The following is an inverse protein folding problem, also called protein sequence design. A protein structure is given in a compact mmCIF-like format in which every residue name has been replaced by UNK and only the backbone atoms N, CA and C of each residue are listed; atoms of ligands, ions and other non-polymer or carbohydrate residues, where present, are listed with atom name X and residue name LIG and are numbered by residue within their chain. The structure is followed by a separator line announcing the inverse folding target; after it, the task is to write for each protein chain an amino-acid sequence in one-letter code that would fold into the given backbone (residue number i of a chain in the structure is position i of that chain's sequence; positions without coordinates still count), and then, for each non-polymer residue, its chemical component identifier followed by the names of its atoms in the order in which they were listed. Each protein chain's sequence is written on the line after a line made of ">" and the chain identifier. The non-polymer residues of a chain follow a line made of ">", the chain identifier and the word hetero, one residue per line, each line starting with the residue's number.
data_IF_289136504677
#
_entry.id   IF_289136504677
#
_cell.length_a   1.000
_cell.length_b   1.000
_cell.length_c   1.000
_cell.angle_alpha   90.00
_cell.angle_beta   90.00
_cell.angle_gamma   90.00
#
_symmetry.space_group_name_H-M   'P 1'
#
loop_
_entity.id
_entity.type
_entity.pdbx_description
1 polymer ?
#
# COMPACT_ATOMS: atom_id res chain seq x y z
N UNK A 1 29.89 19.70 0.29
CA UNK A 1 29.42 19.56 -0.86
C UNK A 1 29.94 19.16 -2.10
N UNK A 2 31.34 18.99 -2.16
CA UNK A 2 32.01 18.04 -3.57
C UNK A 2 32.61 16.87 -2.87
N UNK A 3 32.06 15.90 -2.64
CA UNK A 3 32.99 15.08 -1.71
C UNK A 3 33.95 13.98 -2.72
N UNK A 4 34.83 13.34 -2.43
CA UNK A 4 35.40 12.67 -3.40
C UNK A 4 34.36 11.82 -4.34
N UNK A 5 34.68 11.40 -5.43
CA UNK A 5 34.47 10.72 -6.51
C UNK A 5 32.81 11.71 -6.68
N UNK A 6 32.73 12.92 -6.35
CA UNK A 6 31.42 13.62 -6.81
C UNK A 6 31.15 13.20 -8.51
N UNK A 7 29.91 12.89 -9.10
CA UNK A 7 29.92 12.88 -10.11
C UNK A 7 29.87 13.85 -11.17
N UNK A 8 30.66 14.06 -12.24
CA UNK A 8 30.50 15.61 -13.04
C UNK A 8 29.53 16.20 -13.25
N UNK A 9 28.59 15.69 -14.29
CA UNK A 9 27.31 15.78 -14.11
C UNK A 9 26.45 16.59 -13.57
N UNK A 10 26.87 16.36 -11.82
CA UNK A 10 26.26 16.68 -10.34
C UNK A 10 27.30 18.05 -10.20
N UNK A 11 28.21 18.47 -10.98
CA UNK A 11 29.35 19.52 -9.95
C UNK A 11 28.42 20.69 -9.78
N UNK A 12 28.39 21.40 -11.13
CA UNK A 12 27.58 22.92 -11.32
C UNK A 12 26.30 23.07 -10.10
N UNK A 13 24.74 22.23 -10.25
CA UNK A 13 24.19 21.88 -9.46
C UNK A 13 24.16 21.67 -7.78
N UNK A 14 25.64 20.87 -7.52
CA UNK A 14 26.01 21.10 -6.12
C UNK A 14 27.01 22.30 -5.59
N UNK A 15 27.50 23.04 -6.62
CA UNK A 15 27.97 24.30 -6.63
C UNK A 15 27.09 25.64 -6.33
N UNK A 16 26.13 25.50 -7.41
CA UNK A 16 24.37 26.49 -6.82
C UNK A 16 24.09 25.88 -5.73
N UNK A 17 24.10 25.12 -5.09
CA UNK A 17 23.42 24.90 -3.62
C UNK A 17 24.58 25.62 -2.68
N UNK A 18 25.94 25.43 -2.80
CA UNK A 18 26.72 26.02 -1.94
C UNK A 18 26.70 27.61 -1.74
N UNK A 19 25.99 27.83 -2.88
CA UNK A 19 26.38 29.30 -3.43
C UNK A 19 24.59 29.87 -2.40
N UNK A 20 23.92 29.54 -2.58
CA UNK A 20 22.81 29.41 -1.85
C UNK A 20 22.72 28.87 -0.38
N UNK A 21 23.48 27.90 0.03
CA UNK A 21 23.89 28.10 1.44
C UNK A 21 24.75 29.22 2.18
N UNK A 22 25.25 30.08 1.36
CA UNK A 22 26.31 30.71 2.12
C UNK A 22 26.07 32.34 1.49
N UNK A 23 25.41 32.52 0.77
CA UNK A 23 24.91 33.65 0.16
C UNK A 23 24.19 34.68 1.02
N UNK A 24 23.10 33.99 2.12
CA UNK A 24 22.58 34.90 2.49
C UNK A 24 23.07 35.63 4.06
N UNK A 25 23.67 34.24 4.48
CA UNK A 25 24.19 34.44 5.66
C UNK A 25 25.80 35.68 5.42
N UNK A 26 26.45 35.32 4.23
CA UNK A 26 27.45 36.07 3.81
C UNK A 26 27.28 37.83 3.82
N UNK A 27 26.29 37.99 3.04
CA UNK A 27 25.51 39.23 2.94
C UNK A 27 25.33 39.54 4.61
N UNK A 28 24.45 38.90 5.04
CA UNK A 28 24.14 39.34 6.48
C UNK A 28 25.15 39.78 7.42
N UNK A 29 26.60 38.90 7.06
CA UNK A 29 27.85 39.30 8.16
C UNK A 29 28.58 40.13 7.96
N UNK A 30 28.68 40.68 6.26
CA UNK A 30 29.27 41.59 5.59
C UNK A 30 28.45 43.13 5.92
N UNK A 31 27.07 43.12 6.15
CA UNK A 31 26.29 44.27 6.48
C UNK A 31 26.93 44.39 8.07
N UNK A 32 26.49 43.06 8.73
CA UNK A 32 26.68 43.78 10.45
C UNK A 32 28.27 44.38 10.52
N UNK A 33 29.64 43.37 9.82
CA UNK A 33 30.54 44.54 9.43
C UNK A 33 30.53 45.86 9.43
N UNK A 34 29.65 46.12 8.12
CA UNK A 34 29.94 47.54 7.62
C UNK A 34 29.22 48.12 9.16
N UNK A 35 27.99 48.03 9.46
CA UNK A 35 27.34 48.66 10.66
C UNK A 35 28.34 49.01 11.99
N UNK A 36 29.44 47.35 12.18
CA UNK A 36 29.98 47.98 13.44
C UNK A 36 31.50 48.46 13.62
N UNK A 37 31.61 48.53 11.55
CA UNK A 37 32.51 49.50 11.33
C UNK A 37 32.62 50.65 11.37
N UNK A 38 31.01 51.86 11.09
CA UNK A 38 31.01 52.86 11.13
C UNK A 38 31.42 53.58 12.38
N UNK A 39 32.33 54.70 12.64
CA UNK A 39 32.81 55.68 13.76
C UNK A 39 31.51 55.85 14.79
N UNK A 40 31.65 55.22 16.23
CA UNK A 40 31.08 55.66 17.01
C UNK A 40 30.40 57.01 17.41
N UNK A 41 28.84 57.14 17.30
CA UNK A 41 28.07 58.00 17.33
C UNK A 41 27.56 58.60 16.31
N UNK A 42 27.90 58.07 14.97
CA UNK A 42 27.51 58.14 13.50
C UNK A 42 26.42 57.41 12.68
N UNK A 43 25.44 56.77 14.02
CA UNK A 43 24.44 55.59 13.23
C UNK A 43 23.91 55.20 14.52
N UNK A 44 22.87 54.24 14.05
CA UNK A 44 22.37 53.45 15.49
C UNK A 44 22.91 53.14 16.21
N UNK A 45 22.44 52.62 17.50
CA UNK A 45 23.61 51.84 18.03
C UNK A 45 23.52 50.16 17.46
N UNK A 46 24.86 50.04 17.53
CA UNK A 46 25.15 48.38 17.48
C UNK A 46 24.26 47.31 18.14
N UNK A 47 23.59 46.60 17.80
CA UNK A 47 23.06 45.29 18.89
C UNK A 47 24.43 44.28 18.54
N UNK A 48 25.57 44.56 19.90
CA UNK A 48 26.76 43.39 19.33
C UNK A 48 26.18 42.14 19.86
N UNK A 49 25.28 42.14 20.64
CA UNK A 49 24.56 41.12 21.08
C UNK A 49 24.06 40.05 20.20
N UNK A 50 23.75 40.70 19.47
CA UNK A 50 22.55 40.09 18.31
C UNK A 50 23.45 39.56 17.21
N UNK A 51 24.89 40.47 16.78
CA UNK A 51 25.56 40.07 15.86
C UNK A 51 26.53 38.76 16.41
N UNK A 52 26.97 39.17 17.72
CA UNK A 52 27.94 37.80 17.79
C UNK A 52 27.32 36.71 17.91
N UNK A 53 25.55 36.44 18.45
CA UNK A 53 24.43 35.59 18.66
C UNK A 53 24.93 35.10 17.15
N UNK A 54 24.33 35.90 16.55
CA UNK A 54 23.69 35.43 14.77
C UNK A 54 25.01 35.15 14.30
N UNK A 55 26.18 35.54 14.40
CA UNK A 55 28.16 35.31 13.93
C UNK A 55 28.46 33.62 14.20
N UNK A 56 28.18 33.69 15.47
CA UNK A 56 28.47 32.29 16.40
C UNK A 56 28.04 31.06 16.95
N UNK A 57 26.64 31.62 16.96
CA UNK A 57 25.43 30.73 16.94
C UNK A 57 25.24 29.54 15.92
N UNK A 58 25.49 29.77 14.86
CA UNK A 58 25.68 28.74 13.38
C UNK A 58 26.25 28.11 13.49
N UNK A 59 25.69 26.42 13.30
CA UNK A 59 26.59 25.49 12.91
C UNK A 59 26.32 25.30 11.59
N UNK A 60 27.23 25.88 10.70
CA UNK A 60 27.76 25.49 9.33
C UNK A 60 27.52 24.20 9.21
N UNK A 61 28.59 23.09 9.83
CA UNK A 61 28.31 22.01 9.46
C UNK A 61 27.21 21.32 9.08
N UNK A 62 26.60 21.12 10.47
CA UNK A 62 25.09 21.07 10.47
C UNK A 62 23.78 21.92 9.16
N UNK A 63 23.98 22.59 9.37
CA UNK A 63 23.35 23.20 8.54
C UNK A 63 23.76 23.15 7.28
N UNK A 64 24.91 22.93 6.43
CA UNK A 64 25.13 22.76 4.94
C UNK A 64 24.59 21.08 5.05
N UNK A 65 24.95 20.64 6.09
CA UNK A 65 25.38 18.67 5.70
C UNK A 65 23.24 18.47 5.61
N UNK A 66 21.97 19.03 6.17
CA UNK A 66 21.12 19.05 6.40
C UNK A 66 20.62 19.53 5.10
N UNK A 67 20.75 20.49 3.86
CA UNK A 67 20.56 21.32 2.86
C UNK A 67 21.37 20.51 1.97
N UNK A 68 22.58 19.96 2.05
CA UNK A 68 22.71 18.82 1.28
C UNK A 68 21.78 17.86 0.96
N UNK A 69 21.52 16.97 2.33
CA UNK A 69 20.35 15.62 2.02
C UNK A 69 18.92 15.85 1.75
N UNK A 70 19.08 17.18 1.93
CA UNK A 70 17.01 17.80 1.32
C UNK A 70 17.48 17.80 -0.27
N UNK A 71 18.82 18.58 -0.42
CA UNK A 71 18.96 18.69 -2.03
C UNK A 71 18.95 17.51 -2.79
N UNK A 72 19.44 16.21 -2.38
CA UNK A 72 20.16 15.44 -2.83
C UNK A 72 18.18 14.34 -2.67
N UNK A 73 17.60 14.48 -1.61
CA UNK A 73 16.48 14.01 -1.99
C UNK A 73 15.10 14.75 -2.52
N UNK A 74 15.20 15.65 -3.06
CA UNK A 74 14.07 16.09 -4.14
C UNK A 74 15.03 16.51 -5.28
N UNK A 75 16.30 15.80 -5.53
CA UNK A 75 16.73 15.41 -7.02
C UNK A 75 16.33 13.88 -7.29
N UNK A 76 15.84 12.90 -6.21
CA UNK A 76 15.75 11.67 -7.06
C UNK A 76 14.19 11.51 -7.56
N UNK A 77 14.18 11.23 -8.53
CA UNK A 77 13.14 10.94 -9.44
C UNK A 77 12.87 9.66 -8.67
N UNK A 78 11.37 9.77 -9.46
CA UNK A 78 11.18 7.88 -8.93
C UNK A 78 10.72 7.23 -7.54
N UNK A 79 10.62 7.84 -6.65
CA UNK A 79 10.86 7.46 -5.59
C UNK A 79 9.54 8.08 -4.56
N UNK A 80 9.39 6.90 -3.78
CA UNK A 80 8.06 7.01 -2.87
C UNK A 80 8.05 7.99 -1.45
N UNK A 81 7.43 8.71 -1.38
CA UNK A 81 7.32 9.53 -0.16
C UNK A 81 6.11 8.95 0.69
N UNK A 82 6.31 8.83 2.13
CA UNK A 82 5.69 8.74 2.97
C UNK A 82 5.53 9.59 4.42
N UNK A 83 4.86 10.33 4.82
CA UNK A 83 5.12 10.51 6.39
C UNK A 83 5.89 9.58 7.04
N UNK A 84 6.74 9.88 8.37
CA UNK A 84 7.31 11.26 8.06
C UNK A 84 8.12 11.60 7.09
N UNK A 85 7.84 12.95 6.06
CA UNK A 85 8.37 13.15 5.36
C UNK A 85 9.93 13.91 5.82
N UNK A 86 10.26 14.09 6.89
CA UNK A 86 11.57 14.77 7.78
C UNK A 86 12.72 14.51 7.39
N UNK A 87 12.54 12.54 7.08
CA UNK A 87 13.49 11.59 7.12
C UNK A 87 13.65 11.16 5.72
N UNK A 88 12.91 12.03 4.69
CA UNK A 88 13.63 11.70 3.43
C UNK A 88 12.96 10.29 2.95
N UNK A 89 12.53 9.84 1.77
CA UNK A 89 11.75 8.96 1.03
C UNK A 89 12.00 7.64 2.06
N UNK A 90 10.23 7.14 1.71
CA UNK A 90 10.27 5.85 2.97
C UNK A 90 10.63 4.09 2.36
N UNK A 91 11.41 3.57 2.70
CA UNK A 91 11.58 2.55 2.58
C UNK A 91 10.29 2.03 2.61
N UNK A 92 9.78 0.64 1.74
CA UNK A 92 8.83 -0.09 1.76
C UNK A 92 8.87 -1.59 0.58
N UNK A 93 7.74 -2.29 0.30
CA UNK A 93 8.00 -2.75 -0.56
C UNK A 93 8.25 -2.58 -1.90
N UNK A 94 8.18 -1.24 -2.40
CA UNK A 94 8.89 -0.92 -3.38
C UNK A 94 9.88 -0.39 -3.70
N UNK A 95 10.86 -0.38 -2.84
CA UNK A 95 12.26 0.47 -2.66
C UNK A 95 12.83 0.33 -1.30
N UNK A 96 13.45 0.53 -1.29
CA UNK A 96 14.96 0.84 -0.59
C UNK A 96 14.82 2.19 0.30
N UNK A 97 15.65 2.64 0.83
CA UNK A 97 15.70 4.23 1.41
C UNK A 97 16.52 5.02 0.31
N UNK A 98 17.33 3.77 -0.73
CA UNK A 98 18.32 4.82 -1.73
C UNK A 98 16.86 5.15 -2.74
N UNK A 99 15.76 4.37 -2.76
CA UNK A 99 15.02 4.43 -3.92
C UNK A 99 15.57 3.60 -5.15
N UNK A 100 16.24 2.23 -4.40
CA UNK A 100 16.46 0.90 -5.23
C UNK A 100 15.06 0.30 -5.17
N UNK A 101 14.68 -0.02 -6.64
CA UNK A 101 13.57 -1.24 -6.15
C UNK A 101 13.94 -2.56 -5.74
N UNK A 102 12.82 -3.24 -5.11
CA UNK A 102 13.19 -4.45 -4.18
C UNK A 102 12.66 -5.80 -4.79
N UNK A 103 12.83 -6.75 -4.51
CA UNK A 103 13.48 -8.22 -5.74
C UNK A 103 11.90 -9.16 -4.67
N UNK A 104 10.99 -9.11 -5.29
CA UNK A 104 10.03 -10.01 -5.00
C UNK A 104 10.08 -11.55 -5.21
N UNK A 105 10.98 -11.49 -6.28
CA UNK A 105 10.85 -13.10 -6.66
C UNK A 105 11.77 -14.10 -6.21
N UNK A 106 12.50 -14.22 -4.34
CA UNK A 106 12.22 -14.85 -3.97
C UNK A 106 11.32 -15.05 -2.57
N UNK A 107 10.67 -14.49 -2.43
CA UNK A 107 9.80 -14.19 -1.38
C UNK A 107 8.52 -15.62 -1.66
N UNK A 108 8.23 -16.06 -0.79
CA UNK A 108 7.41 -16.92 -0.63
C UNK A 108 5.74 -16.28 -0.40
N UNK A 109 4.64 -17.02 -1.00
CA UNK A 109 3.63 -17.32 -0.43
C UNK A 109 2.33 -18.36 -0.33
N UNK A 110 1.75 -18.30 0.71
CA UNK A 110 0.81 -19.73 1.10
C UNK A 110 -0.25 -19.25 1.12
N UNK A 111 -1.65 -19.44 -0.07
CA UNK A 111 -2.66 -18.90 0.31
C UNK A 111 -3.84 -19.94 0.10
N UNK A 112 -4.63 -19.94 0.97
CA UNK A 112 -6.18 -20.39 0.74
C UNK A 112 -6.90 -19.56 0.87
N UNK A 113 -8.09 -20.12 -0.60
CA UNK A 113 -8.66 -19.45 -1.14
C UNK A 113 -10.51 -20.00 -0.96
N UNK A 114 -11.14 -19.23 -0.62
CA UNK A 114 -12.71 -20.21 -0.86
C UNK A 114 -13.17 -19.55 -2.01
N UNK A 115 -13.66 -19.83 -3.12
CA UNK A 115 -14.42 -19.48 -3.62
C UNK A 115 -16.03 -19.63 -3.48
N UNK A 116 -16.91 -18.64 -3.95
CA UNK A 116 -18.56 -19.15 -3.85
C UNK A 116 -19.48 -18.03 -4.79
N UNK A 117 -20.55 -18.86 -4.44
CA UNK A 117 -21.85 -18.01 -5.06
C UNK A 117 -22.45 -17.54 -4.29
N UNK A 118 -22.80 -16.23 -4.44
CA UNK A 118 -23.17 -15.30 -3.42
C UNK A 118 -24.71 -14.25 -4.23
N UNK A 119 -25.34 -13.54 -3.59
CA UNK A 119 -25.95 -12.80 -3.89
C UNK A 119 -25.53 -11.32 -4.63
N UNK A 120 -26.19 -11.52 -6.07
CA UNK A 120 -25.61 -10.33 -6.59
C UNK A 120 -26.00 -8.88 -6.21
N UNK A 121 -27.19 -8.50 -5.30
CA UNK A 121 -27.63 -7.50 -4.96
C UNK A 121 -26.93 -7.12 -3.69
N UNK A 122 -26.15 -8.10 -2.66
CA UNK A 122 -26.04 -7.94 -1.30
C UNK A 122 -24.01 -7.60 -1.46
N UNK A 123 -23.74 -7.66 -3.25
CA UNK A 123 -22.28 -7.98 -3.30
C UNK A 123 -22.21 -6.18 -3.90
N UNK A 124 -23.19 -6.10 -4.77
CA UNK A 124 -23.37 -4.64 -5.54
C UNK A 124 -23.54 -3.32 -4.44
N UNK A 125 -24.01 -3.84 -2.83
CA UNK A 125 -24.13 -3.05 -1.93
C UNK A 125 -22.54 -2.42 -1.49
N UNK A 126 -21.35 -3.07 -1.60
CA UNK A 126 -20.47 -2.82 -1.59
C UNK A 126 -19.03 -2.17 -2.26
N UNK A 127 -20.20 -1.76 -3.81
CA UNK A 127 -19.52 -0.89 -4.31
C UNK A 127 -19.20 0.52 -4.22
N UNK A 128 -17.96 1.13 -4.55
CA UNK A 128 -17.92 2.65 -3.29
C UNK A 128 -18.51 3.55 -4.56
N UNK A 129 -18.57 3.40 -5.77
CA UNK A 129 -19.85 4.12 -6.39
C UNK A 129 -20.51 3.82 -7.86
N UNK A 130 -21.88 5.07 -8.34
CA UNK A 130 -22.15 4.21 -9.66
C UNK A 130 -21.33 3.50 -11.32
N UNK A 131 -20.12 4.16 -10.87
CA UNK A 131 -19.04 3.38 -12.08
C UNK A 131 -19.22 2.32 -11.88
N UNK A 132 -19.25 1.28 -10.61
CA UNK A 132 -18.87 0.35 -10.41
C UNK A 132 -20.29 -0.77 -10.58
N UNK A 133 -20.52 -1.60 -11.65
CA UNK A 133 -21.10 -2.68 -11.78
C UNK A 133 -21.09 -4.18 -11.60
N UNK A 134 -22.00 -5.36 -12.13
CA UNK A 134 -21.62 -6.51 -12.84
C UNK A 134 -21.43 -6.50 -14.09
N UNK A 135 -20.34 -6.87 -14.95
CA UNK A 135 -20.21 -7.08 -16.65
C UNK A 135 -21.64 -7.92 -16.87
N UNK A 136 -22.24 -8.99 -16.18
CA UNK A 136 -22.88 -9.72 -16.12
C UNK A 136 -24.45 -9.20 -15.86
N UNK A 137 -25.41 -9.77 -16.61
CA UNK A 137 -26.70 -9.74 -15.92
C UNK A 137 -27.42 -10.75 -15.21
N UNK A 138 -26.78 -11.18 -14.39
CA UNK A 138 -27.61 -12.74 -13.48
C UNK A 138 -27.30 -12.15 -12.02
N UNK A 139 -28.59 -12.98 -11.66
CA UNK A 139 -28.98 -12.79 -9.90
C UNK A 139 -27.84 -13.05 -9.13
N UNK A 140 -27.37 -13.72 -9.29
CA UNK A 140 -25.70 -14.71 -8.91
C UNK A 140 -24.73 -14.23 -9.12
N UNK A 141 -23.77 -13.74 -8.21
CA UNK A 141 -22.48 -13.22 -8.22
C UNK A 141 -21.52 -14.49 -7.63
N UNK A 142 -19.80 -13.94 -8.34
CA UNK A 142 -19.10 -14.90 -7.64
C UNK A 142 -18.12 -14.01 -6.92
N UNK A 143 -17.93 -14.34 -5.63
CA UNK A 143 -16.81 -13.95 -4.65
C UNK A 143 -15.82 -14.87 -4.30
N UNK A 144 -14.70 -14.34 -3.68
CA UNK A 144 -13.11 -15.24 -3.23
C UNK A 144 -13.04 -14.39 -1.69
N UNK A 145 -13.31 -15.56 -0.68
CA UNK A 145 -12.61 -14.91 0.65
C UNK A 145 -10.71 -15.71 0.51
N UNK A 146 -9.77 -14.75 0.66
CA UNK A 146 -8.87 -15.59 0.36
C UNK A 146 -7.68 -14.91 1.83
N UNK A 147 -6.95 -15.90 2.11
CA UNK A 147 -6.25 -15.30 3.11
C UNK A 147 -4.51 -15.90 2.52
N UNK A 148 -3.58 -15.22 2.59
CA UNK A 148 -2.33 -15.33 1.90
C UNK A 148 -1.15 -14.89 3.47
N UNK A 149 -0.23 -15.62 3.32
CA UNK A 149 0.79 -15.76 4.43
C UNK A 149 2.13 -15.25 3.60
N UNK A 150 2.47 -14.33 3.70
CA UNK A 150 3.98 -14.28 3.01
C UNK A 150 4.57 -14.36 4.06
N UNK A 151 6.19 -14.64 3.46
CA UNK A 151 6.95 -15.06 4.18
C UNK A 151 8.75 -14.45 3.19
N UNK A 152 9.51 -14.51 3.70
CA UNK A 152 11.12 -13.84 3.24
C UNK A 152 10.91 -12.75 1.94
N UNK A 153 10.11 -11.68 2.71
CA UNK A 153 10.13 -10.67 1.83
C UNK A 153 11.42 -9.57 2.22
N UNK A 154 12.27 -9.33 1.07
CA UNK A 154 13.48 -8.66 1.17
C UNK A 154 13.16 -7.13 2.46
N UNK A 155 12.50 -6.75 1.84
CA UNK A 155 11.73 -5.25 2.47
C UNK A 155 11.46 -5.55 3.69
N UNK A 156 10.88 -6.30 4.52
CA UNK A 156 10.84 -6.77 5.80
C UNK A 156 12.31 -7.29 6.64
N UNK A 157 13.08 -7.19 6.25
CA UNK A 157 14.64 -8.39 6.40
C UNK A 157 14.47 -9.61 6.45
N UNK A 158 13.66 -10.46 5.08
CA UNK A 158 13.02 -11.85 5.12
C UNK A 158 12.17 -12.27 6.18
N UNK A 159 11.48 -11.34 6.96
CA UNK A 159 10.06 -11.53 7.59
C UNK A 159 9.15 -11.83 6.62
N UNK A 160 7.89 -11.76 7.47
CA UNK A 160 6.60 -11.85 6.65
C UNK A 160 5.39 -10.69 7.16
N UNK A 161 4.55 -11.03 6.75
CA UNK A 161 2.92 -11.08 7.21
C UNK A 161 2.12 -11.75 6.52
N UNK A 162 0.42 -11.48 6.61
CA UNK A 162 -0.32 -12.02 6.50
C UNK A 162 -2.19 -11.36 6.37
N UNK A 163 -2.18 -11.20 5.36
CA UNK A 163 -3.62 -10.48 4.87
C UNK A 163 -4.90 -11.29 4.47
N UNK A 164 -5.83 -11.10 4.51
CA UNK A 164 -7.59 -11.54 4.59
C UNK A 164 -8.09 -10.61 3.72
N UNK A 165 -8.99 -11.39 3.18
CA UNK A 165 -9.70 -10.07 1.70
C UNK A 165 -10.72 -10.61 1.26
N UNK A 166 -12.22 -10.36 0.63
CA UNK A 166 -12.76 -10.50 0.07
C UNK A 166 -12.95 -9.36 -1.19
N UNK A 167 -12.59 -10.78 -2.12
CA UNK A 167 -12.90 -10.23 -3.81
C UNK A 167 -13.87 -10.83 -4.85
N UNK A 168 -14.74 -9.92 -5.28
CA UNK A 168 -15.56 -9.78 -5.52
C UNK A 168 -15.42 -9.72 -7.44
N UNK A 169 -15.63 -10.78 -7.94
CA UNK A 169 -15.54 -10.90 -9.18
C UNK A 169 -16.27 -10.42 -10.65
N UNK A 170 -15.63 -10.26 -11.76
CA UNK A 170 -17.08 -9.58 -12.71
C UNK A 170 -17.30 -8.53 -12.75
N UNK A 171 -16.29 -7.50 -11.74
CA UNK A 171 -17.00 -6.11 -12.00
C UNK A 171 -16.40 -5.07 -12.84
N UNK A 172 -17.82 -4.58 -13.10
CA UNK A 172 -17.14 -3.63 -15.11
C UNK A 172 -17.25 -2.68 -13.91
N UNK A 173 -16.08 -1.74 -14.23
CA UNK A 173 -15.63 0.08 -13.66
C UNK A 173 -15.58 1.10 -15.44
N UNK A 174 -16.97 1.62 -15.20
CA UNK A 174 -16.23 2.65 -16.29
C UNK A 174 -15.87 4.12 -15.78
N UNK A 175 -15.15 4.52 -17.08
CA UNK A 175 -13.56 5.59 -17.21
C UNK A 175 -14.32 6.62 -17.40
N UNK A 176 -13.66 7.48 -17.45
CA UNK A 176 -14.47 9.22 -17.99
C UNK A 176 -14.86 9.15 -18.81
N UNK A 177 -13.74 8.43 -20.04
CA UNK A 177 -14.12 8.34 -21.62
C UNK A 177 -15.16 7.56 -21.86
N UNK A 178 -15.94 6.64 -21.01
CA UNK A 178 -16.97 6.04 -21.18
C UNK A 178 -16.28 4.01 -21.61
N UNK A 179 -14.70 3.83 -21.41
CA UNK A 179 -14.54 3.05 -21.30
C UNK A 179 -14.76 2.13 -20.38
N UNK A 180 -14.64 0.50 -20.50
CA UNK A 180 -14.84 -0.01 -19.69
C UNK A 180 -14.10 -0.84 -19.50
N UNK A 181 -13.77 -1.37 -17.92
CA UNK A 181 -12.52 -2.26 -17.67
C UNK A 181 -13.54 -3.47 -16.77
N UNK A 182 -13.23 -4.69 -16.66
CA UNK A 182 -13.58 -5.54 -16.62
C UNK A 182 -12.61 -6.41 -15.07
N UNK A 183 -12.60 -6.34 -14.15
CA UNK A 183 -11.76 -6.78 -13.18
C UNK A 183 -12.20 -7.34 -12.00
N UNK A 184 -11.22 -8.05 -11.17
CA UNK A 184 -11.78 -8.24 -9.51
C UNK A 184 -12.23 -6.63 -8.42
N UNK A 185 -12.92 -6.73 -8.18
CA UNK A 185 -12.72 -5.47 -7.00
C UNK A 185 -12.63 -5.90 -5.71
N UNK A 186 -11.88 -5.40 -4.87
CA UNK A 186 -11.59 -5.40 -3.90
C UNK A 186 -11.94 -4.66 -2.53
N UNK A 187 -13.00 -4.50 -2.18
CA UNK A 187 -13.98 -4.14 -0.98
C UNK A 187 -13.24 -4.16 -0.02
N UNK A 188 -12.22 -4.68 1.04
CA UNK A 188 -11.46 -5.23 2.13
C UNK A 188 -10.16 -6.00 2.00
N UNK A 189 -9.61 -5.39 2.44
CA UNK A 189 -8.15 -5.90 3.09
C UNK A 189 -7.63 -6.24 4.41
N UNK A 190 -7.91 -6.82 5.45
CA UNK A 190 -6.93 -6.89 6.34
C UNK A 190 -6.05 -7.46 6.40
N UNK A 191 -5.10 -6.88 7.22
CA UNK A 191 -3.46 -7.35 7.45
C UNK A 191 -3.20 -7.08 8.96
N UNK A 192 -2.12 -7.96 9.27
CA UNK A 192 -1.53 -8.08 10.53
C UNK A 192 -0.38 -7.00 10.67
N UNK A 193 0.20 -6.53 9.67
CA UNK A 193 1.25 -5.29 9.91
C UNK A 193 0.99 -4.09 9.37
N UNK A 194 1.36 -2.83 10.31
CA UNK A 194 0.81 -1.40 10.17
C UNK A 194 1.93 -0.93 8.28
N UNK A 195 3.21 -1.63 8.43
CA UNK A 195 3.86 -1.29 7.23
C UNK A 195 3.44 -1.43 6.22
N UNK A 196 2.63 -2.81 5.75
CA UNK A 196 1.94 -2.88 4.42
C UNK A 196 0.96 -2.21 4.18
N UNK A 197 -0.21 -1.56 5.39
CA UNK A 197 -1.67 -0.92 5.40
C UNK A 197 -1.02 0.65 5.00
N UNK A 198 0.18 0.63 5.61
CA UNK A 198 0.55 2.52 5.23
C UNK A 198 0.64 2.90 3.86
N UNK A 199 1.72 1.81 3.65
CA UNK A 199 2.09 1.86 1.79
C UNK A 199 0.95 1.13 0.93
N UNK A 200 0.30 0.47 1.17
CA UNK A 200 -1.15 0.59 0.54
C UNK A 200 -1.93 0.98 0.23
N UNK A 201 -2.21 1.83 1.42
CA UNK A 201 -3.66 2.81 1.70
C UNK A 201 -3.17 4.18 0.87
N UNK A 202 -1.60 4.69 1.32
CA UNK A 202 -1.27 6.26 0.95
C UNK A 202 -0.92 6.23 -0.32
N UNK A 203 -0.30 4.98 -0.80
CA UNK A 203 0.33 4.60 -2.50
C UNK A 203 -0.39 4.31 -3.55
N UNK A 204 -1.07 3.00 -3.80
CA UNK A 204 -1.74 2.60 -4.33
C UNK A 204 -3.35 2.61 -3.90
N UNK A 205 -4.30 3.05 -2.93
CA UNK A 205 -5.39 3.14 -2.78
C UNK A 205 -6.23 1.39 -2.12
N UNK A 206 -5.35 1.07 -1.89
CA UNK A 206 -5.68 -0.78 -1.43
C UNK A 206 -6.78 -0.41 0.35
N UNK A 207 -8.24 -0.96 -0.05
CA UNK A 207 -8.65 -0.78 0.89
C UNK A 207 -8.30 -1.88 2.71
N UNK A 208 -6.75 -1.04 2.86
CA UNK A 208 -6.46 -1.90 4.56
C UNK A 208 -6.98 -1.48 5.94
N UNK A 209 -7.50 -2.68 6.34
CA UNK A 209 -7.65 -2.47 7.87
C UNK A 209 -6.90 -3.42 8.84
N UNK A 210 -6.38 -2.72 9.92
CA UNK A 210 -5.18 -4.07 10.80
C UNK A 210 -6.63 -4.70 11.67
N UNK A 211 -5.79 -5.69 11.66
CA UNK A 211 -6.50 -7.33 12.31
C UNK A 211 -5.40 -8.07 12.69
N UNK A 212 -5.62 -8.85 13.78
CA UNK A 212 -4.85 -10.20 14.48
C UNK A 212 -5.04 -11.13 13.69
N UNK A 213 -3.98 -11.80 12.29
CA UNK A 213 -4.72 -12.95 11.75
C UNK A 213 -3.49 -14.15 12.43
N UNK A 214 -4.35 -15.36 13.14
CA UNK A 214 -3.78 -16.19 13.26
C UNK A 214 -4.14 -17.21 11.90
N UNK A 215 -3.18 -17.63 11.21
CA UNK A 215 -3.24 -18.55 10.49
C UNK A 215 -2.39 -19.38 10.22
N UNK A 216 -2.88 -20.93 10.30
CA UNK A 216 -2.51 -22.05 10.30
C UNK A 216 -2.91 -22.68 8.81
N UNK A 217 -1.78 -23.23 7.97
CA UNK A 217 -2.08 -23.39 6.68
C UNK A 217 -0.98 -24.83 6.06
N UNK A 218 -1.29 -26.05 6.23
CA UNK A 218 -0.73 -27.00 6.03
C UNK A 218 -0.84 -28.22 5.14
N UNK A 219 -0.90 -29.08 4.94
CA UNK A 219 -1.15 -30.28 3.35
C UNK A 219 -2.55 -30.80 4.62
N UNK A 220 -3.14 -30.84 5.10
CA UNK A 220 -4.72 -31.28 5.70
C UNK A 220 -5.60 -29.90 5.57
N UNK A 221 -5.42 -28.84 5.59
CA UNK A 221 -6.14 -28.08 5.13
C UNK A 221 -5.77 -26.44 5.32
N UNK A 222 -6.69 -25.63 5.94
CA UNK A 222 -6.18 -23.96 6.25
C UNK A 222 -7.64 -23.77 7.26
N UNK A 223 -6.76 -23.05 8.58
CA UNK A 223 -7.80 -22.28 9.45
C UNK A 223 -6.80 -21.08 9.87
N UNK A 224 -8.01 -20.28 9.56
CA UNK A 224 -8.06 -18.56 9.63
C UNK A 224 -9.01 -18.17 10.79
N UNK A 225 -8.29 -17.69 12.07
CA UNK A 225 -8.97 -16.91 13.05
C UNK A 225 -8.74 -15.38 12.71
N UNK A 226 -9.47 -14.43 12.10
CA UNK A 226 -9.22 -13.42 12.19
C UNK A 226 -9.88 -12.65 13.76
N UNK A 227 -9.36 -11.73 14.34
CA UNK A 227 -9.61 -11.05 15.65
C UNK A 227 -8.98 -9.85 15.88
N UNK A 228 -9.37 -8.59 16.68
CA UNK A 228 -9.18 -7.22 17.18
C UNK A 228 -9.10 -6.88 18.35
N UNK A 229 -8.02 -6.73 18.88
CA UNK A 229 -7.83 -6.40 20.02
C UNK A 229 -8.62 -7.52 21.28
N UNK A 230 -8.14 -8.77 21.11
CA UNK A 230 -8.61 -10.15 21.36
C UNK A 230 -10.38 -10.49 21.25
N UNK A 231 -11.02 -9.62 20.57
CA UNK A 231 -12.53 -9.86 19.98
C UNK A 231 -12.07 -10.57 18.74
N UNK A 232 -12.70 -11.54 19.00
CA UNK A 232 -12.58 -12.68 17.41
C UNK A 232 -13.89 -12.37 16.64
N UNK A 233 -13.81 -12.05 15.56
CA UNK A 233 -14.75 -11.77 14.39
C UNK A 233 -15.06 -12.87 13.34
N UNK A 234 -14.16 -13.35 13.01
CA UNK A 234 -13.67 -14.26 11.99
C UNK A 234 -13.38 -15.41 11.79
N UNK A 235 -13.89 -16.66 11.72
CA UNK A 235 -13.29 -17.71 11.28
C UNK A 235 -13.58 -18.56 9.82
N UNK A 236 -12.53 -18.98 9.29
CA UNK A 236 -12.07 -19.81 7.73
C UNK A 236 -11.39 -21.01 7.76
N UNK A 237 -12.34 -21.89 7.42
CA UNK A 237 -11.82 -23.37 7.73
C UNK A 237 -11.86 -24.01 6.29
N UNK A 238 -10.47 -24.36 5.68
CA UNK A 238 -10.89 -25.26 4.39
C UNK A 238 -10.26 -26.91 5.40
N UNK A 239 -10.98 -27.63 4.40
CA UNK A 239 -10.53 -29.25 4.43
C UNK A 239 -10.80 -30.49 3.52
N UNK A 240 -10.26 -31.44 3.69
CA UNK A 240 -10.91 -32.55 2.77
C UNK A 240 -10.27 -32.19 1.35
N UNK A 241 -8.85 -31.45 1.36
CA UNK A 241 -8.22 -30.67 -0.22
C UNK A 241 -7.64 -32.27 -0.46
N UNK A 242 -7.46 -32.34 -1.73
CA UNK A 242 -6.47 -33.31 -2.43
C UNK A 242 -5.59 -32.50 -3.83
N UNK A 243 -4.61 -32.79 -4.12
CA UNK A 243 -3.90 -32.49 -5.49
C UNK A 243 -5.08 -32.47 -6.96
N UNK A 244 -5.09 -31.33 -7.33
CA UNK A 244 -6.09 -31.45 -8.95
C UNK A 244 -5.95 -32.53 -9.77
N UNK A 245 -7.26 -33.12 -9.85
CA UNK A 245 -6.91 -33.94 -10.87
C UNK A 245 -5.89 -33.84 -12.28
N UNK A 246 -5.63 -34.77 -12.59
CA UNK A 246 -4.47 -34.51 -13.57
C UNK A 246 -4.65 -34.93 -15.25
N UNK A 247 -6.01 -34.19 -15.44
CA UNK A 247 -7.06 -34.33 -16.66
C UNK A 247 -6.46 -32.90 -17.33
N UNK A 248 -5.38 -32.71 -18.05
CA UNK A 248 -4.62 -31.87 -18.80
C UNK A 248 -4.74 -30.83 -18.82
N UNK A 249 -5.51 -29.83 -17.70
CA UNK A 249 -5.58 -28.39 -17.69
C UNK A 249 -5.08 -28.47 -15.77
N UNK A 250 -4.09 -27.48 -15.85
CA UNK A 250 -3.69 -26.64 -14.75
C UNK A 250 -4.85 -25.69 -14.19
N UNK A 251 -5.64 -26.00 -13.56
CA UNK A 251 -6.30 -24.94 -13.26
C UNK A 251 -5.87 -24.35 -11.98
N UNK A 252 -4.86 -23.62 -12.10
CA UNK A 252 -4.39 -22.76 -11.13
C UNK A 252 -5.94 -22.25 -11.05
N UNK A 253 -6.38 -21.61 -9.82
CA UNK A 253 -7.71 -20.88 -9.80
C UNK A 253 -7.32 -19.54 -10.82
N UNK A 254 -8.38 -20.22 -11.40
CA UNK A 254 -8.83 -18.56 -12.87
C UNK A 254 -9.39 -17.70 -11.54
N UNK A 255 -8.15 -16.80 -10.98
CA UNK A 255 -8.52 -15.72 -9.98
C UNK A 255 -9.54 -14.93 -10.44
N UNK A 256 -9.26 -14.87 -11.94
CA UNK A 256 -9.59 -14.10 -12.63
C UNK A 256 -10.69 -14.84 -13.80
N UNK A 257 -11.72 -14.43 -14.73
CA UNK A 257 -12.44 -14.99 -15.77
C UNK A 257 -11.57 -14.70 -16.67
N UNK A 258 -11.52 -15.29 -17.89
CA UNK A 258 -10.79 -14.63 -18.95
C UNK A 258 -10.62 -13.39 -19.57
N UNK A 259 -11.60 -12.94 -19.26
CA UNK A 259 -11.85 -11.51 -19.37
C UNK A 259 -11.72 -10.30 -18.19
N UNK A 260 -10.80 -10.19 -16.89
CA UNK A 260 -10.96 -9.68 -16.19
C UNK A 260 -9.02 -9.25 -16.44
N UNK A 261 -9.13 -7.71 -16.53
CA UNK A 261 -7.74 -7.57 -16.62
C UNK A 261 -6.75 -7.61 -15.56
N UNK A 262 -7.58 -7.00 -14.22
CA UNK A 262 -7.00 -6.68 -13.21
C UNK A 262 -7.55 -6.45 -11.88
N UNK A 263 -7.23 -6.49 -11.02
CA UNK A 263 -7.25 -5.80 -9.08
C UNK A 263 -8.16 -4.43 -9.57
N UNK A 264 -9.37 -4.10 -9.12
CA UNK A 264 -9.78 -2.91 -8.89
C UNK A 264 -9.93 -2.40 -7.90
N UNK A 265 -9.68 -1.19 -7.28
CA UNK A 265 -9.85 -0.85 -6.02
C UNK A 265 -10.07 0.96 -6.08
N UNK A 266 -10.63 1.24 -5.10
CA UNK A 266 -11.03 2.42 -4.92
C UNK A 266 -10.41 3.72 -4.29
N UNK A 267 -9.36 4.38 -3.92
CA UNK A 267 -8.56 4.98 -3.30
C UNK A 267 -9.51 6.11 -3.03
N UNK A 268 -9.16 6.49 -1.52
CA UNK A 268 -10.52 7.48 -0.73
C UNK A 268 -9.12 7.73 0.83
N UNK A 269 -9.06 9.07 0.65
CA UNK A 269 -8.07 10.17 1.50
C UNK A 269 -8.91 10.90 1.88
N UNK A 270 -9.71 10.49 3.03
CA UNK A 270 -10.67 11.83 3.45
C UNK A 270 -9.94 13.64 3.62
N UNK A 271 -10.61 14.76 3.35
CA UNK A 271 -10.27 15.96 3.42
C UNK A 271 -9.94 16.30 5.17
N UNK A 272 -8.97 16.48 5.34
CA UNK A 272 -8.64 17.65 6.36
C UNK A 272 -9.17 18.92 7.06
N UNK A 273 -9.78 18.96 7.96
CA UNK A 273 -10.50 19.83 8.35
C UNK A 273 -11.93 19.69 9.04
N UNK A 274 -12.79 20.18 10.09
CA UNK A 274 -14.23 19.54 10.76
C UNK A 274 -15.14 20.23 9.86
N UNK A 275 -15.03 21.01 8.97
CA UNK A 275 -15.62 21.84 7.82
C UNK A 275 -15.71 21.20 6.21
N UNK A 276 -15.05 20.11 6.37
CA UNK A 276 -14.56 19.40 5.41
C UNK A 276 -14.93 17.81 5.45
N UNK A 277 -16.19 17.45 6.33
CA UNK A 277 -16.59 16.20 6.61
C UNK A 277 -17.55 16.26 6.00
N UNK A 278 -17.03 14.37 5.19
CA UNK A 278 -17.65 13.54 3.83
C UNK A 278 -17.20 14.38 2.53
N UNK A 279 -15.56 14.94 2.68
CA UNK A 279 -15.17 15.66 1.55
C UNK A 279 -13.80 13.95 1.11
N UNK A 280 -13.35 14.67 0.27
CA UNK A 280 -12.41 13.83 0.70
C UNK A 280 -11.29 14.71 -0.68
N UNK A 281 -9.77 14.51 -0.05
CA UNK A 281 -8.59 15.30 -1.20
C UNK A 281 -8.47 14.28 -2.19
N UNK A 282 -8.68 12.83 -2.03
CA UNK A 282 -8.72 12.00 -3.05
C UNK A 282 -9.75 11.01 -3.31
N UNK A 283 -9.97 10.89 -4.39
CA UNK A 283 -11.49 10.06 -4.92
C UNK A 283 -10.95 9.87 -5.75
N UNK A 284 -10.33 8.85 -6.08
CA UNK A 284 -10.68 7.64 -7.64
C UNK A 284 -10.20 6.25 -7.90
N UNK A 285 -10.96 5.73 -8.53
CA UNK A 285 -10.27 4.50 -9.04
C UNK A 285 -8.89 4.29 -9.60
N UNK A 286 -8.04 2.94 -8.99
CA UNK A 286 -6.97 2.52 -9.30
C UNK A 286 -6.68 0.85 -10.16
N UNK A 287 -6.49 0.64 -10.77
CA UNK A 287 -6.08 -0.83 -11.28
C UNK A 287 -4.16 -1.39 -10.77
N UNK A 288 -5.03 -2.89 -10.33
CA UNK A 288 -3.09 -3.72 -10.72
C UNK A 288 -3.66 -4.52 -11.89
N UNK A 289 -3.02 -4.43 -12.82
CA UNK A 289 -3.08 -4.88 -14.07
C UNK A 289 -2.62 -6.44 -13.87
N UNK A 290 -3.24 -7.34 -13.82
CA UNK A 290 -2.43 -9.03 -14.07
C UNK A 290 -1.67 -9.09 -15.03
N UNK A 291 -1.91 -8.46 -16.06
CA UNK A 291 -1.05 -8.74 -17.18
C UNK A 291 1.03 -7.84 -16.87
N UNK A 292 0.35 -6.31 -16.33
CA UNK A 292 2.05 -5.98 -15.30
C UNK A 292 2.37 -6.97 -14.21
N UNK A 293 1.43 -7.04 -13.70
CA UNK A 293 1.83 -8.30 -12.49
C UNK A 293 2.73 -9.08 -13.17
N UNK A 294 2.26 -9.64 -14.01
CA UNK A 294 3.03 -11.50 -14.34
C UNK A 294 4.42 -10.82 -15.07
N UNK A 295 4.48 -9.36 -15.55
CA UNK A 295 5.79 -9.40 -16.37
C UNK A 295 6.77 -8.77 -14.97
N UNK A 296 6.30 -8.10 -13.68
CA UNK A 296 7.13 -7.42 -13.04
C UNK A 296 7.79 -8.89 -12.15
N UNK A 297 7.25 -9.87 -11.87
CA UNK A 297 7.32 -10.58 -10.85
C UNK A 297 7.17 -12.25 -11.46
N UNK A 298 7.59 -13.13 -11.78
CA UNK A 298 7.12 -14.74 -12.20
C UNK A 298 6.90 -15.09 -10.67
N UNK A 299 5.47 -15.02 -11.02
CA UNK A 299 4.98 -16.16 -9.74
C UNK A 299 5.08 -17.48 -10.04
N UNK A 300 5.80 -18.27 -9.66
CA UNK A 300 5.89 -20.19 -9.57
C UNK A 300 5.10 -20.41 -8.47
N UNK A 301 4.27 -21.41 -8.97
CA UNK A 301 3.51 -22.13 -8.09
C UNK A 301 4.28 -23.36 -8.14
N UNK A 302 4.80 -23.98 -7.07
CA UNK A 302 5.23 -25.24 -6.52
C UNK A 302 4.41 -26.38 -6.05
N UNK A 303 3.01 -25.71 -5.16
CA UNK A 303 2.42 -27.26 -4.87
C UNK A 303 0.59 -26.27 -4.70
N UNK A 304 -0.32 -27.24 -5.23
CA UNK A 304 -1.71 -26.94 -4.85
C UNK A 304 -2.67 -27.87 -4.33
N UNK A 305 -3.39 -27.73 -3.80
CA UNK A 305 -4.73 -28.55 -3.62
C UNK A 305 -5.61 -28.11 -3.71
N UNK A 306 -7.28 -28.97 -4.39
CA UNK A 306 -8.46 -28.23 -3.99
C UNK A 306 -9.26 -29.13 -3.78
N UNK A 307 -10.50 -28.60 -3.75
CA UNK A 307 -11.78 -29.17 -2.84
C UNK A 307 -13.15 -28.18 -3.10
N UNK A 308 -13.81 -28.80 -2.35
CA UNK A 308 -15.22 -27.92 -1.53
C UNK A 308 -15.61 -27.71 -0.15
N UNK A 309 -15.08 -28.40 0.56
CA UNK A 309 -15.19 -28.28 1.55
C UNK A 309 -14.72 -27.23 2.90
N UNK A 310 -15.12 -26.66 2.43
CA UNK A 310 -14.98 -24.84 3.10
C UNK A 310 -15.89 -24.68 3.93
N UNK A 311 -15.46 -23.19 4.80
CA UNK A 311 -16.54 -22.52 5.78
C UNK A 311 -15.99 -21.20 6.01
N UNK A 312 -16.70 -20.32 6.18
CA UNK A 312 -16.39 -18.83 6.33
C UNK A 312 -17.49 -18.82 7.46
N UNK A 313 -17.27 -17.91 8.23
CA UNK A 313 -18.16 -17.33 9.48
C UNK A 313 -17.40 -15.74 9.54
N UNK A 314 -18.93 -15.05 10.31
CA UNK A 314 -18.28 -13.89 10.42
C UNK A 314 -19.38 -13.67 11.77
N UNK A 315 -18.68 -13.24 12.57
CA UNK A 315 -19.68 -12.54 13.97
C UNK A 315 -19.78 -10.65 14.20
N UNK A 316 -21.10 -10.54 13.72
CA UNK A 316 -21.04 -9.00 13.92
C UNK A 316 -21.13 -9.07 15.47
N UNK A 317 -19.93 -8.27 15.48
CA UNK A 317 -19.99 -8.17 17.86
C UNK A 317 -20.42 -6.29 17.92
N UNK A 318 -20.37 -6.29 18.86
CA UNK A 318 -20.90 -5.05 18.76
C UNK A 318 -20.14 -4.00 18.65
N UNK A 319 -20.49 -2.90 19.47
CA UNK A 319 -19.56 -1.45 19.17
C UNK A 319 -18.49 -1.91 20.41
N UNK A 320 -18.97 -1.90 21.12
CA UNK A 320 -18.04 -2.38 22.64
C UNK A 320 -16.85 -3.13 21.85
N UNK A 321 -16.87 -4.40 21.71
CA UNK A 321 -15.72 -5.53 20.85
C UNK A 321 -14.98 -4.63 20.00
N UNK A 322 -16.04 -4.50 19.20
CA UNK A 322 -15.33 -3.97 17.56
C UNK A 322 -15.33 -2.32 17.46
N UNK A 323 -14.94 -1.47 18.37
CA UNK A 323 -15.68 0.08 18.20
C UNK A 323 -15.61 0.60 16.73
N UNK A 324 -13.77 -0.17 15.96
CA UNK A 324 -13.89 0.59 14.38
C UNK A 324 -13.66 -0.11 13.32
N UNK A 325 -14.83 -1.51 13.36
CA UNK A 325 -14.70 -2.80 12.80
C UNK A 325 -15.89 -3.08 12.63
N UNK A 326 -16.89 -2.87 13.82
CA UNK A 326 -18.26 -3.36 13.82
C UNK A 326 -19.13 -3.27 12.40
N UNK A 327 -18.97 -2.59 12.03
CA UNK A 327 -19.61 -1.78 10.73
C UNK A 327 -19.53 -2.47 9.66
N UNK A 328 -17.71 -2.60 9.18
CA UNK A 328 -17.58 -3.48 8.85
C UNK A 328 -17.96 -4.96 8.21
N UNK A 329 -17.51 -5.91 9.79
CA UNK A 329 -18.02 -7.11 10.14
C UNK A 329 -19.59 -7.01 9.98
N UNK A 330 -20.24 -6.54 10.48
CA UNK A 330 -21.96 -6.31 10.31
C UNK A 330 -22.26 -6.61 8.59
N UNK A 331 -21.49 -5.86 7.77
CA UNK A 331 -21.58 -6.11 6.32
C UNK A 331 -20.94 -7.37 5.63
N UNK A 332 -20.30 -7.74 6.20
CA UNK A 332 -19.46 -9.16 5.65
C UNK A 332 -20.06 -10.75 6.31
N UNK A 333 -21.11 -10.30 7.13
CA UNK A 333 -22.08 -11.45 8.01
C UNK A 333 -23.38 -11.16 6.84
N UNK A 334 -23.91 -10.43 6.41
CA UNK A 334 -24.64 -9.90 5.34
C UNK A 334 -24.86 -11.24 3.81
N UNK A 335 -23.53 -10.99 3.83
CA UNK A 335 -23.00 -12.07 2.17
C UNK A 335 -23.40 -13.73 2.61
N UNK A 336 -24.30 -14.14 1.80
CA UNK A 336 -24.88 -15.35 2.19
C UNK A 336 -23.95 -15.86 0.75
N UNK A 337 -23.49 -17.58 1.61
CA UNK A 337 -22.33 -18.16 0.91
C UNK A 337 -23.69 -19.12 0.22
N UNK A 338 -23.98 -19.41 -1.56
CA UNK A 338 -25.34 -20.33 -1.56
C UNK A 338 -24.44 -21.23 -1.56
N UNK A 339 -23.01 -21.90 -2.45
CA UNK A 339 -22.39 -22.73 -2.76
C UNK A 339 -21.31 -22.55 -2.86
N UNK A 340 -20.02 -23.26 -2.08
CA UNK A 340 -18.63 -23.23 -2.50
C UNK A 340 -17.98 -24.17 -3.67
N UNK A 341 -17.93 -22.73 -4.61
CA UNK A 341 -17.52 -23.46 -6.05
C UNK A 341 -16.33 -23.78 -5.84
N UNK A 342 -15.00 -23.64 -4.88
CA UNK A 342 -13.92 -24.25 -4.97
C UNK A 342 -13.54 -23.31 -3.84
N UNK A 343 -12.55 -24.77 -2.96
CA UNK A 343 -11.46 -23.73 -1.77
C UNK A 343 -10.35 -24.92 -1.92
N UNK A 344 -9.15 -24.06 -2.09
CA UNK A 344 -7.63 -24.07 -2.87
C UNK A 344 -6.89 -23.90 -1.78
N UNK A 345 -5.58 -24.13 -1.90
CA UNK A 345 -4.41 -24.16 -1.05
C UNK A 345 -3.22 -23.67 -2.28
N UNK A 346 -2.53 -22.82 -2.43
CA UNK A 346 -1.67 -22.47 -3.54
C UNK A 346 -0.18 -21.84 -2.77
N UNK A 347 0.43 -22.86 -2.98
CA UNK A 347 2.24 -22.32 -2.52
C UNK A 347 3.12 -21.83 -3.56
N UNK A 348 4.37 -21.15 -2.98
CA UNK A 348 4.95 -20.89 -4.26
C UNK A 348 6.20 -19.66 -3.78
N UNK A 349 6.40 -19.52 -4.22
CA UNK A 349 7.69 -18.25 -4.96
C UNK A 349 7.27 -16.97 -5.68
N UNK A 350 7.75 -15.91 -5.59
CA UNK A 350 7.04 -14.21 -6.49
C UNK A 350 6.20 -13.69 -5.89
N UNK A 351 6.41 -12.99 -5.31
CA UNK A 351 5.09 -11.63 -4.25
C UNK A 351 5.70 -10.36 -4.96
N UNK A 352 4.61 -9.82 -5.69
CA UNK A 352 5.20 -8.37 -6.64
C UNK A 352 4.55 -7.73 -5.77
N UNK A 353 5.60 -6.53 -5.57
CA UNK A 353 5.11 -5.23 -4.78
C UNK A 353 3.55 -4.52 -5.54
N UNK A 354 3.08 -5.19 -6.10
CA UNK A 354 1.92 -4.31 -7.17
C UNK A 354 2.50 -2.45 -7.32
N UNK A 355 3.52 -2.15 -7.72
CA UNK A 355 3.77 -1.43 -8.07
C UNK A 355 3.56 -0.63 -9.87
N UNK A 356 3.10 -1.17 -10.20
CA UNK A 356 2.22 -1.63 -11.77
C UNK A 356 1.10 -0.84 -11.41
N UNK A 357 0.74 -0.76 -10.24
CA UNK A 357 -0.72 -0.20 -9.77
C UNK A 357 -0.71 1.43 -10.51
N UNK A 358 -1.71 1.49 -10.88
CA UNK A 358 -2.49 2.95 -11.87
C UNK A 358 -3.81 3.54 -11.55
N UNK A 359 -3.72 4.79 -12.04
CA UNK A 359 -5.17 5.36 -11.73
C UNK A 359 -6.27 5.17 -12.69
N UNK A 360 -7.16 4.71 -12.77
CA UNK A 360 -8.08 4.49 -14.04
C UNK A 360 -8.81 6.15 -14.30
N UNK A 361 -8.29 6.33 -15.54
CA UNK A 361 -8.83 7.57 -16.00
C UNK A 361 -9.43 7.31 -17.35
#
# INVERSE_FOLDING_TARGET
>A
MLPANTPLNTIHARLKLYEKCRMERASTIQEYSRVAGKDLGSGPPVDAHRFTAYNFGHDEWDYSSQMLRKWEWSNKKDVYWRMPTAFGPMPGPRQDFAGKAKDGSQARFMTASVRFKSSRTVLENLFPTEKFKFAAADTVAYATFAVTKNDNLEWLGGRGYSHFGLYIHGVECIKENGEKVVGTYLPILFENLADPILSGREELGFPKLFCDLAVEIDESGSKLVASWMGSTFCNMELSSLSPPATNGETTAPKEATSQEEGLLLHKYIPATGSEKKGQADVAYTTIVSYADEAKAVERKVEKMTVGTNAAVTFDALDWKALPTLHHVIARLQEIPIYEVVQASIVEGTGVSDVSGARKLE
#
